data_IF_151514846597
#
_entry.id   IF_151514846597
#
_cell.length_a   1.000
_cell.length_b   1.000
_cell.length_c   1.000
_cell.angle_alpha   90.00
_cell.angle_beta   90.00
_cell.angle_gamma   90.00
#
_symmetry.space_group_name_H-M   'P 1'
#
loop_
_entity.id
_entity.type
_entity.pdbx_description
1 polymer ?
#
# COMPACT_ATOMS: atom_id res chain seq x y z
N UNK A 1 1.84 16.02 -3.10
CA UNK A 1 0.64 15.61 -2.17
C UNK A 1 0.81 15.81 -1.09
N UNK A 2 0.15 15.81 0.04
CA UNK A 2 0.31 15.92 1.19
C UNK A 2 -0.18 14.40 1.89
N UNK A 3 -0.03 13.57 2.91
CA UNK A 3 -0.19 12.60 3.40
C UNK A 3 -2.30 12.80 3.85
N UNK A 4 -2.39 13.70 4.14
CA UNK A 4 -4.38 14.32 4.09
C UNK A 4 -5.26 13.91 2.94
N UNK A 5 -4.24 14.63 1.95
CA UNK A 5 -5.07 14.07 0.57
C UNK A 5 -4.94 12.38 -0.12
N UNK A 6 -3.72 11.44 0.13
CA UNK A 6 -3.97 10.61 0.15
C UNK A 6 -4.71 9.63 1.09
N UNK A 7 -4.75 9.66 1.90
CA UNK A 7 -5.12 9.32 3.02
C UNK A 7 -6.79 8.86 3.48
N UNK A 8 -6.87 10.44 3.03
CA UNK A 8 -8.71 10.70 3.38
C UNK A 8 -9.09 11.15 1.87
N UNK A 9 -9.06 11.55 0.90
CA UNK A 9 -9.64 12.06 -0.29
C UNK A 9 -9.21 11.26 -1.16
N UNK A 10 -8.50 9.91 -0.80
CA UNK A 10 -8.11 8.81 -2.08
C UNK A 10 -7.46 9.41 -2.80
N UNK A 11 -6.00 9.98 -2.89
CA UNK A 11 -5.19 10.77 -3.41
C UNK A 11 -4.29 9.83 -3.33
N UNK A 12 -2.91 10.30 -4.55
CA UNK A 12 -2.29 9.10 -5.12
C UNK A 12 -0.97 9.88 -5.29
N UNK A 13 -0.03 9.59 -4.60
CA UNK A 13 1.32 10.13 -4.53
C UNK A 13 1.96 9.66 -6.15
N UNK A 14 2.43 11.16 -6.52
CA UNK A 14 3.22 10.95 -7.71
C UNK A 14 4.25 9.11 -7.95
N UNK A 15 4.02 8.83 -9.40
CA UNK A 15 5.55 7.84 -9.14
C UNK A 15 6.58 7.94 -8.86
N UNK A 16 7.26 6.95 -7.94
CA UNK A 16 8.81 7.32 -8.20
C UNK A 16 8.77 8.87 -6.72
N UNK A 17 7.76 9.20 -6.31
CA UNK A 17 8.40 10.76 -5.40
C UNK A 17 8.34 9.32 -4.04
N UNK A 18 7.74 8.53 -3.77
CA UNK A 18 7.47 8.10 -1.89
C UNK A 18 9.22 7.94 -1.69
N UNK A 19 9.23 7.84 -0.35
CA UNK A 19 10.24 7.48 0.17
C UNK A 19 10.85 5.75 0.42
N UNK A 20 9.69 5.09 0.07
CA UNK A 20 9.68 3.89 0.46
C UNK A 20 9.48 2.90 -0.94
N UNK A 21 9.62 3.61 -2.38
CA UNK A 21 9.55 2.64 -3.63
C UNK A 21 10.60 2.11 -3.54
N UNK A 22 12.21 2.44 -3.40
CA UNK A 22 13.59 1.52 -3.56
C UNK A 22 14.20 0.67 -2.01
N UNK A 23 13.28 0.68 -0.95
CA UNK A 23 13.48 0.91 0.25
C UNK A 23 13.68 -1.08 -0.13
N UNK A 24 15.17 -1.30 0.89
CA UNK A 24 15.15 -2.79 1.16
C UNK A 24 15.51 -2.96 2.64
N UNK A 25 15.53 -2.01 3.49
CA UNK A 25 15.47 -1.96 4.86
C UNK A 25 14.32 -3.59 5.48
N UNK A 26 14.68 -4.09 6.82
CA UNK A 26 13.88 -4.86 6.94
C UNK A 26 12.94 -4.66 8.19
N UNK A 27 11.94 -4.69 8.21
CA UNK A 27 11.00 -4.65 9.19
C UNK A 27 9.20 -4.71 8.84
N UNK A 28 8.52 -3.73 9.91
CA UNK A 28 7.63 -4.16 9.65
C UNK A 28 6.75 -2.56 9.08
N UNK A 29 5.62 -2.29 7.63
CA UNK A 29 5.53 -1.50 7.26
C UNK A 29 3.90 -1.01 8.21
N UNK A 30 3.72 -0.17 8.54
CA UNK A 30 2.44 0.51 9.81
C UNK A 30 1.93 1.31 8.82
N UNK A 31 0.67 1.23 9.06
CA UNK A 31 -0.13 2.49 8.86
C UNK A 31 0.13 3.76 9.84
N UNK A 32 0.38 5.02 8.72
CA UNK A 32 1.05 6.48 9.22
C UNK A 32 0.09 6.83 10.32
N UNK A 33 -1.75 6.64 9.61
CA UNK A 33 -2.25 6.81 11.30
C UNK A 33 -2.58 6.88 12.19
N UNK A 34 -2.82 4.69 12.33
CA UNK A 34 -2.94 4.61 13.44
C UNK A 34 -1.66 3.50 13.92
N UNK A 35 -0.49 2.99 13.04
CA UNK A 35 -0.04 2.16 13.20
C UNK A 35 -0.20 1.01 13.26
N UNK A 36 -1.08 0.29 12.42
CA UNK A 36 -1.67 -0.64 12.40
C UNK A 36 -0.45 -1.82 11.35
N UNK A 37 -0.07 -2.40 12.01
CA UNK A 37 1.06 -3.44 10.60
C UNK A 37 0.19 -3.75 9.62
N UNK A 38 0.57 -3.36 8.64
CA UNK A 38 0.08 -3.70 7.21
C UNK A 38 0.68 -4.97 6.49
N UNK A 39 2.19 -4.62 5.79
CA UNK A 39 2.94 -4.96 5.24
C UNK A 39 4.39 -5.67 5.96
N UNK A 40 4.56 -6.58 5.60
CA UNK A 40 5.99 -7.10 6.09
C UNK A 40 7.00 -6.87 5.16
N UNK A 41 8.20 -6.50 5.24
CA UNK A 41 9.01 -6.26 4.07
C UNK A 41 9.69 -6.96 2.95
N UNK A 42 9.74 -8.76 4.50
CA UNK A 42 9.54 -9.65 3.34
C UNK A 42 8.80 -10.07 1.61
N UNK A 43 7.38 -9.37 1.97
CA UNK A 43 6.60 -9.97 0.57
C UNK A 43 6.62 -8.32 0.13
N UNK A 44 7.73 -7.61 -0.04
CA UNK A 44 7.82 -6.36 -0.86
C UNK A 44 9.03 -6.56 -2.12
N UNK A 45 8.40 -5.90 -2.88
CA UNK A 45 8.93 -6.87 -4.32
C UNK A 45 9.10 -5.15 -5.18
N UNK A 46 10.31 -5.06 -5.97
CA UNK A 46 10.18 -3.76 -6.99
C UNK A 46 9.07 -4.46 -8.59
N UNK A 47 8.54 -3.87 -8.59
CA UNK A 47 7.21 -3.63 -9.39
C UNK A 47 7.64 -2.92 -10.99
N UNK A 48 8.42 -1.60 -10.45
CA UNK A 48 8.55 -0.71 -11.55
C UNK A 48 7.69 0.08 -11.91
N UNK A 49 6.67 -0.35 -10.50
CA UNK A 49 5.86 1.16 -11.00
C UNK A 49 5.78 2.05 -10.62
N UNK A 50 6.64 2.57 -10.15
CA UNK A 50 7.10 3.77 -8.85
C UNK A 50 5.88 3.98 -7.53
N UNK A 51 5.64 2.96 -7.44
CA UNK A 51 5.39 2.82 -5.90
C UNK A 51 5.60 1.64 -5.29
N UNK A 52 5.82 1.59 -3.79
CA UNK A 52 6.00 0.63 -3.09
C UNK A 52 5.09 -0.51 -3.59
N UNK A 53 5.58 -1.92 -3.90
CA UNK A 53 4.66 -3.18 -4.12
C UNK A 53 4.86 -3.99 -3.42
N UNK A 54 3.79 -4.86 -2.94
CA UNK A 54 3.66 -6.32 -1.79
C UNK A 54 3.06 -7.23 -2.24
N UNK A 55 2.80 -8.21 -2.58
CA UNK A 55 2.71 -9.55 -2.83
C UNK A 55 1.22 -10.19 -1.50
N UNK A 56 1.58 -9.50 -0.58
CA UNK A 56 0.30 -10.09 0.51
C UNK A 56 0.17 -9.24 1.72
N UNK A 57 -0.79 -8.98 2.58
CA UNK A 57 -0.50 -7.93 4.02
C UNK A 57 0.18 -8.95 4.63
N UNK A 58 0.90 -8.44 5.80
CA UNK A 58 1.15 -8.80 7.05
C UNK A 58 -0.28 -9.87 7.48
N UNK A 59 -1.00 -9.69 7.55
CA UNK A 59 -2.70 -9.97 8.16
C UNK A 59 -4.08 -9.60 7.43
N UNK A 60 -4.34 -10.51 6.70
CA UNK A 60 -5.68 -10.26 5.83
C UNK A 60 -6.29 -9.20 6.42
N UNK A 61 -6.62 -9.36 8.41
CA UNK A 61 -7.97 -8.58 8.73
C UNK A 61 -7.14 -7.60 8.67
N UNK A 62 -5.97 -7.11 9.24
CA UNK A 62 -5.82 -5.34 9.01
C UNK A 62 -6.11 -4.53 7.65
N UNK A 63 -6.06 -5.36 7.09
CA UNK A 63 -6.53 -4.80 5.29
C UNK A 63 -7.97 -4.88 4.68
N UNK A 64 -8.71 -3.58 4.46
CA UNK A 64 -9.83 -4.02 3.67
C UNK A 64 -9.93 -3.79 2.14
N UNK A 65 -10.59 -4.44 1.36
CA UNK A 65 -10.81 -4.36 -0.11
C UNK A 65 -11.86 -4.26 -0.50
N UNK A 66 -12.29 -3.14 -1.33
CA UNK A 66 -13.04 -1.94 -1.85
C UNK A 66 -13.30 -1.58 -3.14
N UNK A 67 -14.18 -2.44 -3.92
CA UNK A 67 -14.68 -1.40 -5.06
C UNK A 67 -14.56 -0.16 -5.24
N UNK A 68 -13.62 0.14 -6.39
CA UNK A 68 -13.03 1.75 -6.70
C UNK A 68 -13.56 1.80 -7.79
N UNK A 69 -14.51 2.54 -8.24
CA UNK A 69 -14.78 2.94 -10.16
C UNK A 69 -14.70 4.36 -9.74
N UNK A 70 -13.88 5.00 -9.28
CA UNK A 70 -13.45 6.45 -9.70
C UNK A 70 -12.33 6.41 -11.08
N UNK A 71 -12.23 7.56 -11.50
CA UNK A 71 -11.44 7.90 -12.87
C UNK A 71 -12.23 6.98 -13.92
N UNK A 72 -13.08 6.50 -13.90
CA UNK A 72 -13.57 5.29 -15.29
C UNK A 72 -12.61 4.28 -15.18
N UNK A 73 -12.31 4.01 -13.79
CA UNK A 73 -11.41 2.54 -14.14
C UNK A 73 -11.89 1.32 -13.03
N UNK A 74 -12.10 0.12 -13.01
CA UNK A 74 -12.46 -0.66 -11.86
C UNK A 74 -10.97 -1.09 -11.11
N UNK A 75 -11.03 -0.88 -10.46
CA UNK A 75 -10.08 -1.18 -9.41
C UNK A 75 -10.50 -1.78 -7.93
N UNK A 76 -9.52 -2.48 -7.36
CA UNK A 76 -9.91 -2.66 -5.93
C UNK A 76 -9.12 -1.83 -5.09
N UNK A 77 -9.70 -1.19 -4.14
CA UNK A 77 -9.16 -0.10 -3.45
C UNK A 77 -8.22 -0.97 -2.20
N UNK A 78 -7.72 -0.07 -1.38
CA UNK A 78 -7.02 -0.84 -0.14
C UNK A 78 -7.02 0.01 0.73
N UNK A 79 -7.90 -0.19 2.11
CA UNK A 79 -8.11 0.58 2.90
C UNK A 79 -7.05 0.03 4.43
N UNK A 80 -6.59 0.68 5.20
CA UNK A 80 -6.51 0.32 7.11
C UNK A 80 -8.20 -0.02 7.10
N UNK A 81 -8.04 -1.11 7.47
CA UNK A 81 -9.06 -1.76 8.20
C UNK A 81 -9.75 -1.25 9.74
N UNK A 82 -8.37 -0.70 10.37
CA UNK A 82 -8.74 -0.39 11.78
C UNK A 82 -9.18 0.86 11.90
N UNK A 83 -8.45 1.97 10.97
CA UNK A 83 -8.74 3.48 10.87
C UNK A 83 -9.59 4.10 9.34
N UNK A 84 -10.02 3.31 8.59
CA UNK A 84 -11.03 3.30 7.26
C UNK A 84 -9.76 4.23 6.29
N UNK A 85 -8.07 4.94 6.48
CA UNK A 85 -7.46 5.52 5.64
C UNK A 85 -6.80 4.54 4.29
N UNK A 86 -7.35 5.43 3.29
CA UNK A 86 -6.89 4.65 1.89
C UNK A 86 -5.58 4.93 2.17
N UNK A 87 -4.84 3.49 1.05
CA UNK A 87 -3.58 2.71 1.18
C UNK A 87 -2.99 3.24 -0.41
N UNK A 88 -4.24 2.56 -1.04
CA UNK A 88 -3.35 1.96 -2.17
C UNK A 88 -4.55 1.34 -3.16
N UNK A 89 -4.22 0.37 -4.11
CA UNK A 89 -4.79 -0.59 -4.70
C UNK A 89 -4.09 -1.74 -5.09
N UNK A 90 -4.95 -2.96 -5.24
CA UNK A 90 -4.46 -4.27 -5.11
C UNK A 90 -4.77 -4.87 -7.01
N UNK A 91 -3.93 -5.55 -7.60
CA UNK A 91 -3.95 -5.45 -9.00
C UNK A 91 -3.91 -6.96 -8.94
N UNK A 92 -4.18 -7.85 -9.78
CA UNK A 92 -3.79 -9.07 -10.27
C UNK A 92 -2.74 -9.26 -10.80
N UNK A 93 -1.78 -8.85 -11.25
CA UNK A 93 -0.92 -8.87 -11.74
C UNK A 93 0.67 -9.21 -11.38
N UNK A 94 0.18 -9.72 -10.00
CA UNK A 94 1.86 -9.61 -9.18
C UNK A 94 2.34 -10.66 -9.47
N UNK A 95 3.66 -10.89 -9.02
CA UNK A 95 4.64 -11.74 -9.33
C UNK A 95 4.80 -13.09 -8.90
N UNK A 96 4.21 -13.35 -8.15
CA UNK A 96 4.58 -14.24 -7.16
C UNK A 96 3.18 -15.60 -7.07
N UNK A 97 2.96 -16.20 -6.24
CA UNK A 97 2.06 -17.33 -6.55
C UNK A 97 0.80 -16.91 -5.78
N UNK A 98 0.96 -15.43 -5.06
CA UNK A 98 0.02 -15.24 -4.57
C UNK A 98 -0.80 -14.39 -5.65
N UNK A 99 -0.22 -13.74 -6.79
CA UNK A 99 -0.41 -13.39 -7.77
C UNK A 99 -1.27 -11.59 -8.06
N UNK A 100 -0.65 -11.65 -6.76
CA UNK A 100 -1.29 -10.15 -6.59
C UNK A 100 -0.31 -9.47 -6.12
N UNK A 101 -0.51 -7.79 -6.65
CA UNK A 101 0.11 -6.41 -6.34
C UNK A 101 -0.41 -5.88 -6.16
N UNK A 102 0.18 -5.60 -4.41
CA UNK A 102 -0.67 -4.32 -3.71
C UNK A 102 0.49 -3.21 -4.03
N UNK A 103 0.09 -2.44 -4.29
CA UNK A 103 -0.12 -0.77 -4.97
C UNK A 103 0.00 -0.06 -3.81
N UNK A 104 1.10 0.42 -3.13
CA UNK A 104 0.37 1.55 -1.42
C UNK A 104 1.42 2.90 -1.75
N UNK A 105 1.07 3.69 -1.60
CA UNK A 105 1.56 5.17 -1.20
C UNK A 105 2.58 4.81 -0.42
N UNK A 106 3.74 5.24 0.04
CA UNK A 106 4.35 5.45 0.65
C UNK A 106 3.95 6.41 1.60
N UNK A 107 3.56 7.64 1.42
CA UNK A 107 2.67 8.51 2.26
C UNK A 107 1.65 8.14 3.74
N UNK A 108 1.43 6.84 3.30
CA UNK A 108 0.72 6.03 3.77
C UNK A 108 0.93 5.30 5.07
N UNK A 109 2.22 4.72 4.90
CA UNK A 109 3.32 4.02 5.50
C UNK A 109 3.90 4.71 6.37
N UNK A 110 4.93 3.84 7.40
CA UNK A 110 5.75 4.08 8.50
C UNK A 110 6.15 2.54 8.36
N UNK A 111 7.72 2.86 8.31
CA UNK A 111 8.91 1.25 8.31
C UNK A 111 9.14 1.64 9.87
N UNK A 112 8.83 0.28 10.39
CA UNK A 112 9.40 0.09 12.01
C UNK A 112 10.39 -0.83 11.28
N UNK A 113 11.91 -0.63 11.48
CA UNK A 113 12.76 -1.39 11.37
C UNK A 113 13.28 -2.49 12.34
N UNK A 114 13.30 -3.74 12.02
CA UNK A 114 14.05 -4.55 13.26
C UNK A 114 15.42 -4.53 13.76
#
# INVERSE_FOLDING_TARGET
MDEEDVMWNKGTEAPFSGKYVHTKDKGMYVCKNCGTELFNSDAKFDSGTGWPSFDEPANLENVELKEDSSHSMRRTEVTCRKCGSHLGHVFDDGPTKTGRRYCINSVCLDLKKN
#
